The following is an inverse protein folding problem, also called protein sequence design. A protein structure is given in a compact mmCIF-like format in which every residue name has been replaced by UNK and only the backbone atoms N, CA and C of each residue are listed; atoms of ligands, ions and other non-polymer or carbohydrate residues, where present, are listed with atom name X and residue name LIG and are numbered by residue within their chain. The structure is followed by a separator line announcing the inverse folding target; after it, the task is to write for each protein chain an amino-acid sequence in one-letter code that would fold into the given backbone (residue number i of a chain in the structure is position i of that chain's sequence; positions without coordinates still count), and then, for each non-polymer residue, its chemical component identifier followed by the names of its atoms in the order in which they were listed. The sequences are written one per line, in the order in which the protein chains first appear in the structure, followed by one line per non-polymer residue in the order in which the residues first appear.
data_IF_228707642266
#
_entry.id   IF_228707642266
#
_cell.length_a   1.000
_cell.length_b   1.000
_cell.length_c   1.000
_cell.angle_alpha   90.00
_cell.angle_beta   90.00
_cell.angle_gamma   90.00
#
_symmetry.space_group_name_H-M   'P 1'
#
loop_
_entity.id
_entity.type
_entity.pdbx_description
1 polymer ?
#
# COMPACT_ATOMS: atom_id res chain seq x y z
N UNK A 1 -8.52 6.99 -4.32
CA UNK A 1 -9.00 6.02 -5.15
C UNK A 1 -7.58 4.67 -4.76
N UNK A 2 -6.18 4.70 -4.97
CA UNK A 2 -5.84 3.30 -4.49
C UNK A 2 -6.39 3.48 -3.09
N UNK A 3 -6.50 3.84 -2.38
CA UNK A 3 -6.37 3.85 -0.59
C UNK A 3 -8.06 3.23 -0.77
N UNK A 4 -8.92 3.19 -1.34
CA UNK A 4 -10.23 2.25 -1.41
C UNK A 4 -9.94 1.35 -1.60
N UNK A 5 -8.94 0.92 -2.80
CA UNK A 5 -8.95 -0.41 -3.32
C UNK A 5 -7.91 -1.42 -2.35
N UNK A 6 -7.40 -1.02 -1.36
CA UNK A 6 -6.67 -1.00 -0.22
C UNK A 6 -7.36 -1.49 1.08
N UNK A 7 -8.24 -0.70 1.34
CA UNK A 7 -9.08 -0.56 2.39
C UNK A 7 -10.08 -1.67 2.14
N UNK A 8 -10.66 -2.33 0.97
CA UNK A 8 -11.48 -3.21 0.44
C UNK A 8 -10.49 -4.38 0.44
N UNK A 9 -9.41 -4.47 -0.29
CA UNK A 9 -8.85 -5.52 -0.03
C UNK A 9 -8.40 -6.18 1.58
N UNK A 10 -7.66 -5.50 2.48
CA UNK A 10 -7.85 -5.92 3.90
C UNK A 10 -9.15 -6.44 4.38
N UNK A 11 -10.51 -5.60 4.53
CA UNK A 11 -11.66 -6.00 4.22
C UNK A 11 -11.72 -7.41 4.11
N UNK A 12 -11.74 -7.78 2.93
CA UNK A 12 -11.69 -8.99 2.31
C UNK A 12 -10.90 -10.28 2.90
N UNK A 13 -9.83 -9.64 3.33
CA UNK A 13 -8.54 -10.96 3.69
C UNK A 13 -8.89 -10.57 5.77
N UNK A 14 -9.52 -10.14 6.16
CA UNK A 14 -9.70 -9.83 7.43
C UNK A 14 -8.41 -9.47 8.07
N UNK A 15 -8.12 -8.72 7.29
CA UNK A 15 -6.44 -7.73 7.62
C UNK A 15 -7.02 -6.52 8.60
N UNK A 16 -6.25 -6.20 9.51
CA UNK A 16 -6.55 -4.66 10.47
C UNK A 16 -5.71 -3.38 10.05
N UNK A 17 -6.44 -2.54 9.12
CA UNK A 17 -5.78 -1.47 8.41
C UNK A 17 -5.79 -0.52 8.86
N UNK A 18 -4.26 -0.08 9.61
CA UNK A 18 -4.16 0.92 10.90
C UNK A 18 -4.25 2.27 9.89
N UNK A 19 -2.96 2.40 9.20
CA UNK A 19 -3.48 3.39 8.07
C UNK A 19 -3.12 3.48 6.49
N UNK A 20 -3.37 4.02 5.46
CA UNK A 20 -2.80 4.11 3.93
C UNK A 20 -3.15 5.48 3.97
N UNK A 21 -1.71 5.77 3.20
CA UNK A 21 -2.03 7.12 2.59
C UNK A 21 -1.09 6.95 1.38
N UNK A 22 -1.58 7.41 0.04
CA UNK A 22 -1.53 7.06 -0.71
C UNK A 22 -1.17 8.96 -1.72
N UNK A 23 -0.06 8.88 -2.31
CA UNK A 23 0.68 9.71 -2.93
C UNK A 23 0.59 9.64 -4.16
N UNK A 24 1.33 10.67 -5.26
CA UNK A 24 1.40 10.42 -7.01
C UNK A 24 1.82 9.96 -7.20
N UNK A 25 3.56 9.73 -6.77
CA UNK A 25 4.08 8.45 -6.82
C UNK A 25 4.46 6.92 -6.23
N UNK A 26 3.88 7.49 -5.04
CA UNK A 26 4.00 6.33 -3.52
C UNK A 26 2.51 6.33 -2.60
N UNK A 27 3.01 4.78 -1.89
CA UNK A 27 1.80 4.84 -0.99
C UNK A 27 2.22 4.36 0.25
N UNK A 28 2.49 4.84 1.20
CA UNK A 28 2.22 4.46 3.28
C UNK A 28 1.48 3.06 3.31
N UNK A 29 1.70 2.62 3.84
CA UNK A 29 0.47 1.41 4.18
C UNK A 29 0.90 0.84 5.99
N UNK A 30 0.04 0.78 6.98
CA UNK A 30 0.36 0.01 7.97
C UNK A 30 -0.81 -0.57 8.18
N UNK A 31 -0.15 -2.39 8.48
CA UNK A 31 -1.46 -3.04 8.67
C UNK A 31 -1.39 -4.44 9.38
N UNK A 32 -1.95 -4.74 10.12
CA UNK A 32 -2.10 -6.15 11.01
C UNK A 32 -2.36 -7.33 10.05
N UNK A 33 -1.95 -8.12 9.78
CA UNK A 33 -2.01 -9.26 8.59
C UNK A 33 -1.17 -10.36 9.06
N UNK A 34 -2.29 -11.31 10.44
CA UNK A 34 -2.09 -12.28 10.76
C UNK A 34 -1.95 -13.78 9.92
N UNK A 35 -1.02 -14.12 10.14
CA UNK A 35 -0.23 -15.47 9.27
C UNK A 35 0.20 -14.88 8.19
N UNK A 36 0.86 -13.91 7.94
CA UNK A 36 1.24 -13.49 6.43
C UNK A 36 2.44 -12.55 6.83
N UNK A 37 3.46 -13.10 5.57
CA UNK A 37 4.79 -12.59 5.79
C UNK A 37 4.45 -11.23 4.71
N UNK A 38 4.68 -10.02 5.25
CA UNK A 38 5.07 -8.63 4.58
C UNK A 38 5.70 -8.25 3.27
N UNK A 39 6.13 -9.15 2.75
CA UNK A 39 6.00 -9.29 1.65
C UNK A 39 4.88 -9.94 0.65
N UNK A 40 4.47 -11.13 1.19
CA UNK A 40 3.37 -11.77 0.54
C UNK A 40 2.03 -10.22 0.89
N UNK A 41 1.78 -9.70 2.18
CA UNK A 41 1.31 -8.67 1.84
C UNK A 41 1.38 -7.54 0.85
N UNK A 42 2.56 -6.94 0.54
CA UNK A 42 2.84 -6.00 -0.23
C UNK A 42 2.52 -6.42 -1.51
N UNK A 43 3.12 -7.47 -1.83
CA UNK A 43 2.54 -8.08 -3.20
C UNK A 43 1.35 -8.34 -3.96
N UNK A 44 0.13 -9.13 -2.42
CA UNK A 44 -1.21 -8.82 -2.91
C UNK A 44 -1.94 -8.04 -2.96
N UNK A 45 -1.47 -6.72 -2.22
CA UNK A 45 -1.67 -5.10 -2.43
C UNK A 45 -1.39 -4.74 -3.26
N UNK A 46 -0.03 -4.40 -4.19
CA UNK A 46 0.11 -4.24 -5.54
C UNK A 46 -0.53 -4.86 -6.59
N UNK A 47 -0.43 -6.37 -6.26
CA UNK A 47 -1.67 -6.95 -7.67
C UNK A 47 -2.76 -6.38 -7.65
N UNK A 48 -3.91 -6.39 -6.64
CA UNK A 48 -4.85 -6.49 -6.22
C UNK A 48 -5.28 -4.68 -6.80
N UNK A 49 -4.29 -3.71 -6.76
CA UNK A 49 -4.05 -2.54 -7.12
C UNK A 49 -4.00 -2.00 -8.42
N UNK A 50 -2.55 -2.75 -8.76
CA UNK A 50 -3.16 -2.98 -10.84
C UNK A 50 -4.23 -3.46 -11.27
N UNK A 51 -5.13 -4.49 -11.18
CA UNK A 51 -6.32 -5.39 -11.32
C UNK A 51 -7.17 -3.85 -11.49
N UNK A 52 -7.37 -3.43 -10.10
CA UNK A 52 -8.30 -2.57 -10.15
C UNK A 52 -8.55 -1.07 -10.78
N UNK A 53 -6.77 -0.64 -11.04
CA UNK A 53 -6.26 0.54 -11.96
C UNK A 53 -6.69 0.10 -13.28
N UNK A 54 -6.31 -0.81 -13.70
CA UNK A 54 -7.04 -1.41 -15.06
C UNK A 54 -8.31 -1.90 -15.44
N UNK A 55 -8.81 -1.95 -14.50
CA UNK A 55 -10.23 -2.13 -14.55
C UNK A 55 -11.09 -0.87 -14.87
N UNK A 56 -10.59 0.14 -13.76
CA UNK A 56 -11.15 1.60 -14.28
C UNK A 56 -10.93 1.99 -15.77
N UNK A 57 -9.25 2.33 -15.87
CA UNK A 57 -8.83 2.91 -17.59
C UNK A 57 -10.00 2.51 -18.34
N UNK A 58 -10.26 0.92 -18.45
CA UNK A 58 -11.01 0.42 -19.06
C UNK A 58 -12.57 0.82 -19.33
N UNK A 59 -13.04 1.00 -17.76
CA UNK A 59 -14.70 1.56 -17.52
C UNK A 59 -14.71 3.10 -18.21
N UNK A 60 -13.54 3.82 -17.96
CA UNK A 60 -13.06 4.74 -18.58
C UNK A 60 -13.07 5.20 -20.18
N UNK A 61 -13.20 4.04 -20.67
CA UNK A 61 -13.04 4.15 -22.33
C UNK A 61 -11.40 4.23 -22.89
N UNK A 62 -10.55 3.78 -22.13
CA UNK A 62 -9.24 3.68 -22.71
C UNK A 62 -9.12 2.78 -23.15
N UNK A 63 -8.40 3.07 -24.65
CA UNK A 63 -8.20 2.22 -25.72
C UNK A 63 -7.14 1.40 -25.19
N UNK A 64 -7.62 0.09 -25.03
CA UNK A 64 -6.36 -1.20 -24.88
C UNK A 64 -5.13 -1.13 -24.98
N UNK A 65 -4.53 -0.76 -26.05
CA UNK A 65 -3.07 -0.12 -26.20
C UNK A 65 -2.73 1.00 -25.40
N UNK A 66 -3.50 1.80 -24.68
CA UNK A 66 -3.33 2.57 -23.93
C UNK A 66 -3.66 2.80 -22.32
N UNK A 67 -4.02 1.39 -21.98
CA UNK A 67 -4.24 0.80 -20.74
C UNK A 67 -3.14 0.46 -19.66
N UNK A 68 -2.36 1.62 -18.65
CA UNK A 68 -1.08 1.35 -18.32
C UNK A 68 -0.94 -0.04 -17.97
N UNK A 69 0.39 -0.80 -17.93
CA UNK A 69 0.65 -2.10 -17.90
C UNK A 69 1.14 -1.87 -16.48
N UNK A 70 2.42 -1.07 -16.13
CA UNK A 70 3.38 -1.17 -15.06
C UNK A 70 2.65 0.08 -13.93
N UNK A 71 1.81 -0.51 -13.21
CA UNK A 71 1.52 0.56 -12.07
C UNK A 71 2.70 0.36 -11.08
N UNK A 72 3.15 -0.14 -10.59
CA UNK A 72 4.24 -0.65 -9.65
C UNK A 72 5.76 -0.73 -9.98
N UNK A 73 6.73 -0.58 -9.46
CA UNK A 73 8.14 -0.86 -9.60
C UNK A 73 7.91 -2.50 -9.06
N UNK A 74 9.31 -3.26 -9.15
CA UNK A 74 9.31 -4.54 -8.80
C UNK A 74 8.72 -5.15 -7.28
N UNK A 75 9.74 -4.47 -6.75
CA UNK A 75 10.02 -4.17 -4.95
C UNK A 75 9.14 -3.14 -4.34
N UNK A 76 9.27 -2.81 -3.36
CA UNK A 76 9.18 -2.15 -1.95
C UNK A 76 9.24 -2.18 -0.34
N UNK A 77 9.74 -1.23 0.35
CA UNK A 77 9.82 -1.69 1.53
C UNK A 77 8.73 -1.85 2.48
N UNK A 78 9.73 -2.86 3.54
CA UNK A 78 8.39 -3.84 4.41
C UNK A 78 9.24 -3.60 5.75
N UNK A 79 8.77 -3.28 6.58
CA UNK A 79 8.82 -3.34 7.87
C UNK A 79 8.16 -3.50 8.83
N UNK A 80 8.70 -4.79 9.55
CA UNK A 80 8.11 -5.16 11.03
C UNK A 80 8.00 -4.49 11.93
N UNK A 81 6.75 -4.36 12.62
CA UNK A 81 6.78 -3.81 13.81
C UNK A 81 6.16 -4.37 15.17
N UNK A 82 6.68 -4.43 15.89
CA UNK A 82 6.67 -5.25 17.10
C UNK A 82 6.04 -5.49 18.42
N UNK A 83 6.40 -3.65 18.61
CA UNK A 83 5.54 -2.90 19.71
C UNK A 83 4.32 -2.03 19.25
N UNK A 84 3.96 -1.90 20.00
CA UNK A 84 2.78 -0.76 20.54
C UNK A 84 3.04 0.47 20.07
N UNK A 85 4.61 1.05 20.45
CA UNK A 85 5.10 2.58 20.08
C UNK A 85 5.66 2.52 18.64
N UNK A 86 5.92 1.38 18.60
CA UNK A 86 6.66 1.32 17.14
C UNK A 86 5.35 1.05 16.00
N UNK A 87 4.15 0.75 16.34
CA UNK A 87 2.76 0.93 15.61
C UNK A 87 2.53 2.13 15.67
N UNK A 88 2.29 2.99 16.63
CA UNK A 88 1.36 4.14 16.86
C UNK A 88 2.63 4.92 15.95
N UNK A 89 4.20 5.28 16.12
CA UNK A 89 4.96 5.92 15.41
C UNK A 89 4.65 5.89 14.03
N UNK A 90 4.76 4.59 13.31
CA UNK A 90 4.08 4.37 12.06
C UNK A 90 2.99 4.67 11.53
N UNK A 91 1.77 4.71 12.22
CA UNK A 91 0.32 4.84 12.27
C UNK A 91 0.85 6.66 12.04
N UNK A 92 0.64 7.04 12.47
CA UNK A 92 1.06 8.97 12.82
C UNK A 92 2.01 9.03 11.44
N UNK A 93 3.50 8.29 11.33
CA UNK A 93 3.94 8.75 10.30
C UNK A 93 3.51 8.27 8.54
N UNK A 94 2.78 7.29 8.23
CA UNK A 94 1.98 7.34 7.40
C UNK A 94 0.76 8.30 7.14
N UNK A 95 0.17 8.85 8.08
CA UNK A 95 -0.93 9.58 7.81
C UNK A 95 -0.39 11.28 7.47
N UNK A 96 0.77 11.18 8.45
CA UNK A 96 0.95 12.66 8.14
C UNK A 96 2.13 12.61 7.25
N UNK A 97 2.92 11.75 6.62
CA UNK A 97 3.93 12.17 6.01
C UNK A 97 4.12 12.65 4.54
N UNK A 98 4.14 13.74 4.02
CA UNK A 98 4.83 14.20 3.23
C UNK A 98 6.41 14.15 2.90
N UNK A 99 6.62 13.63 1.79
CA UNK A 99 7.86 12.89 0.81
C UNK A 99 9.19 13.31 1.87
N UNK A 100 9.44 12.49 2.79
CA UNK A 100 10.72 12.09 3.28
C UNK A 100 11.28 11.06 2.71
N UNK A 101 11.72 10.96 1.16
CA UNK A 101 12.65 10.12 0.80
C UNK A 101 12.67 9.09 1.66
N UNK A 102 12.94 7.60 1.32
CA UNK A 102 12.87 6.39 2.12
C UNK A 102 14.73 6.12 2.91
N UNK A 103 14.58 5.64 4.01
CA UNK A 103 15.58 4.77 4.60
C UNK A 103 16.42 6.15 5.19
N UNK A 104 15.72 6.36 6.39
CA UNK A 104 16.32 6.58 7.62
C UNK A 104 15.48 7.27 8.82
N UNK A 105 14.81 5.84 9.40
CA UNK A 105 13.84 6.17 10.45
C UNK A 105 14.84 5.44 11.74
N UNK A 106 15.70 6.06 11.94
CA UNK A 106 16.69 5.75 13.25
C UNK A 106 16.57 4.36 14.08
N UNK A 107 17.62 3.76 14.18
CA UNK A 107 18.03 2.94 15.70
C UNK A 107 17.87 3.90 16.45
N UNK A 108 17.09 4.21 17.33
CA UNK A 108 17.15 4.52 18.98
C UNK A 108 16.61 3.94 20.02
#
# INVERSE_FOLDING_TARGET
MIESVVREHCEKRCWFLHAVNCRTNHCHIVVTAPNYDGEKVRDQLKSWGKRRMKERERQLGVAEECVRDRWWTRKGSVRYLFDEDSLAAATTYASEAQDVGGSSANSL
#
